data_IF_212138090787
#
_entry.id   IF_212138090787
#
_cell.length_a   1.000
_cell.length_b   1.000
_cell.length_c   1.000
_cell.angle_alpha   90.00
_cell.angle_beta   90.00
_cell.angle_gamma   90.00
#
_symmetry.space_group_name_H-M   'P 1'
#
loop_
_entity.id
_entity.type
_entity.pdbx_description
1 polymer ?
#
# COMPACT_ATOMS: atom_id res chain seq x y z
N UNK A 1 -8.22 -30.09 -4.62
CA UNK A 1 -6.97 -29.58 -4.46
C UNK A 1 -7.16 -28.44 -5.63
N UNK A 2 -7.21 -26.75 -5.65
CA UNK A 2 -7.04 -25.66 -6.32
C UNK A 2 -8.52 -25.04 -5.70
N UNK A 3 -8.40 -24.26 -5.40
CA UNK A 3 -9.24 -23.10 -4.91
C UNK A 3 -8.48 -21.45 -5.55
N UNK A 4 -8.46 -21.68 -7.16
CA UNK A 4 -7.71 -20.49 -7.43
C UNK A 4 -8.81 -19.80 -8.65
N UNK A 5 -10.31 -19.51 -8.56
CA UNK A 5 -10.80 -18.91 -9.18
C UNK A 5 -12.11 -18.79 -9.07
N UNK A 6 -12.48 -17.93 -8.11
CA UNK A 6 -13.95 -16.98 -7.87
C UNK A 6 -13.87 -15.78 -8.24
N UNK A 7 -14.03 -15.81 -9.20
CA UNK A 7 -15.42 -14.64 -9.90
C UNK A 7 -15.19 -13.29 -9.13
N UNK A 8 -14.43 -12.17 -9.94
CA UNK A 8 -14.86 -11.09 -9.31
C UNK A 8 -16.30 -10.79 -10.10
N UNK A 9 -17.22 -11.35 -9.70
CA UNK A 9 -18.45 -11.25 -10.34
C UNK A 9 -19.41 -10.65 -9.76
N UNK A 10 -19.36 -9.46 -8.36
CA UNK A 10 -20.06 -8.68 -7.40
C UNK A 10 -19.84 -7.58 -8.21
N UNK A 11 -19.56 -6.91 -9.44
CA UNK A 11 -19.23 -5.74 -9.54
C UNK A 11 -20.56 -4.79 -9.93
N UNK A 12 -21.56 -5.32 -9.95
CA UNK A 12 -22.92 -4.85 -10.16
C UNK A 12 -23.58 -4.44 -8.71
N UNK A 13 -24.06 -3.23 -8.79
CA UNK A 13 -24.84 -2.30 -7.97
C UNK A 13 -24.52 -2.32 -6.57
N UNK A 14 -24.77 -0.61 -6.23
CA UNK A 14 -24.04 -0.02 -5.39
C UNK A 14 -23.10 1.09 -5.12
N UNK A 15 -23.08 2.52 -6.07
CA UNK A 15 -23.17 3.63 -5.95
C UNK A 15 -23.71 4.74 -6.76
N UNK A 16 -25.03 5.06 -6.09
CA UNK A 16 -25.86 5.92 -7.01
C UNK A 16 -25.75 6.92 -7.15
N UNK A 17 -24.42 6.98 -7.82
CA UNK A 17 -24.05 8.59 -7.93
C UNK A 17 -23.25 8.70 -9.10
N UNK A 18 -23.69 9.17 -9.98
CA UNK A 18 -22.98 8.97 -11.89
C UNK A 18 -21.92 9.62 -12.36
N UNK A 19 -20.74 10.06 -11.61
CA UNK A 19 -19.99 11.18 -11.89
C UNK A 19 -18.55 9.84 -11.13
N UNK A 20 -18.20 9.46 -10.76
CA UNK A 20 -17.03 8.91 -9.93
C UNK A 20 -16.74 7.62 -10.73
N UNK A 21 -15.56 7.87 -11.48
CA UNK A 21 -14.82 6.46 -12.01
C UNK A 21 -14.41 5.39 -11.30
N UNK A 22 -14.34 5.59 -9.82
CA UNK A 22 -14.42 4.85 -8.96
C UNK A 22 -15.25 4.65 -7.53
N UNK A 23 -15.27 3.05 -7.02
CA UNK A 23 -16.24 2.48 -6.06
C UNK A 23 -15.99 3.30 -5.27
N UNK A 24 -17.35 3.95 -4.67
CA UNK A 24 -17.58 4.55 -3.24
C UNK A 24 -17.22 3.81 -2.30
N UNK A 25 -17.22 2.14 -2.43
CA UNK A 25 -17.03 1.41 -1.41
C UNK A 25 -15.11 1.93 -0.76
N UNK A 26 -14.44 2.02 -1.63
CA UNK A 26 -12.71 2.71 -1.38
C UNK A 26 -12.76 4.14 -0.55
N UNK A 27 -13.64 4.75 -0.39
CA UNK A 27 -13.89 5.80 0.14
C UNK A 27 -14.57 5.49 1.75
N UNK A 28 -14.72 4.46 2.29
CA UNK A 28 -14.92 4.12 3.50
C UNK A 28 -14.13 2.88 4.08
N UNK A 29 -12.71 2.43 3.42
CA UNK A 29 -11.85 1.53 3.61
C UNK A 29 -10.61 2.67 4.60
N UNK A 30 -10.90 1.55 6.07
CA UNK A 30 -9.56 2.07 6.37
C UNK A 30 -8.36 1.27 6.49
N UNK A 31 -8.42 0.06 6.11
CA UNK A 31 -6.99 -0.87 5.66
C UNK A 31 -7.01 -1.19 4.24
N UNK A 32 -5.75 -1.22 3.74
CA UNK A 32 -5.49 -2.47 2.65
C UNK A 32 -4.64 -3.25 3.09
N UNK A 33 -4.64 -4.56 2.84
CA UNK A 33 -4.05 -5.89 2.97
C UNK A 33 -3.86 -6.35 1.89
N UNK A 34 -2.59 -6.76 1.51
CA UNK A 34 -2.26 -7.70 0.15
C UNK A 34 -0.92 -8.51 0.45
N UNK A 35 -0.90 -9.53 1.46
CA UNK A 35 0.13 -9.91 1.87
C UNK A 35 0.46 -10.73 1.01
N UNK A 36 1.40 -11.44 0.87
CA UNK A 36 1.66 -12.55 0.34
C UNK A 36 1.53 -12.61 -1.39
N UNK A 37 1.69 -12.14 -1.86
CA UNK A 37 1.96 -11.28 -3.08
C UNK A 37 2.95 -11.19 -3.45
N UNK A 38 2.67 -10.94 -5.35
CA UNK A 38 3.93 -10.54 -6.00
C UNK A 38 4.14 -9.42 -6.52
N UNK A 39 3.63 -8.08 -5.60
CA UNK A 39 3.65 -6.51 -6.30
C UNK A 39 4.85 -6.80 -6.02
N UNK A 40 5.63 -6.07 -6.83
CA UNK A 40 6.87 -5.57 -7.20
C UNK A 40 6.46 -3.44 -7.16
N UNK A 41 5.70 -3.06 -7.40
CA UNK A 41 5.78 -1.75 -7.04
C UNK A 41 4.10 -1.53 -6.96
N UNK A 42 4.05 -0.22 -6.72
CA UNK A 42 2.76 0.36 -6.19
C UNK A 42 2.38 1.62 -7.68
N UNK A 43 0.98 1.90 -8.15
CA UNK A 43 0.70 2.52 -9.21
C UNK A 43 0.60 3.81 -8.51
N UNK A 44 1.14 4.79 -9.24
CA UNK A 44 0.82 6.15 -8.42
C UNK A 44 -0.60 6.45 -7.86
N UNK A 45 -1.20 6.14 -8.48
CA UNK A 45 -2.80 6.49 -8.19
C UNK A 45 -3.09 5.69 -6.82
N UNK A 46 -2.88 5.14 -6.51
CA UNK A 46 -3.37 3.43 -6.23
C UNK A 46 -3.78 3.92 -4.94
N UNK A 47 -3.60 5.06 -3.67
CA UNK A 47 -4.57 5.16 -2.67
C UNK A 47 -4.95 6.56 -2.92
N UNK A 48 -5.24 7.21 -3.78
CA UNK A 48 -6.40 8.32 -4.27
C UNK A 48 -7.56 8.75 -4.04
N UNK A 49 -7.67 7.64 -3.80
CA UNK A 49 -9.27 7.74 -3.64
C UNK A 49 -9.64 6.28 -1.96
N UNK A 50 -9.04 6.38 -1.47
CA UNK A 50 -9.04 6.01 0.19
C UNK A 50 -9.00 7.10 0.81
N UNK A 51 -9.36 7.83 0.83
CA UNK A 51 -9.61 9.18 1.87
C UNK A 51 -9.72 8.66 3.54
N UNK A 52 -10.25 7.15 3.59
CA UNK A 52 -10.20 6.84 5.12
C UNK A 52 -9.35 5.81 5.18
N UNK A 53 -8.19 5.63 4.44
CA UNK A 53 -7.10 4.62 4.76
C UNK A 53 -6.21 5.05 5.90
N UNK A 54 -5.92 4.04 7.02
CA UNK A 54 -5.47 4.02 7.95
C UNK A 54 -4.30 3.22 7.95
N UNK A 55 -4.50 1.94 7.53
CA UNK A 55 -3.40 0.87 8.11
C UNK A 55 -3.12 0.15 6.29
N UNK A 56 -1.81 -0.14 6.15
CA UNK A 56 -1.46 -0.62 5.29
C UNK A 56 -0.29 -2.09 5.51
N UNK A 57 -1.34 -2.63 5.17
CA UNK A 57 -0.37 -4.21 5.18
C UNK A 57 0.24 -4.91 4.00
N UNK A 58 1.78 -5.01 3.52
CA UNK A 58 2.22 -5.02 2.23
C UNK A 58 3.08 -6.30 2.26
N UNK A 59 3.01 -6.60 3.31
CA UNK A 59 4.27 -7.71 3.78
C UNK A 59 4.67 -8.89 3.00
N UNK A 60 5.51 -9.70 3.16
CA UNK A 60 5.91 -10.71 1.60
C UNK A 60 5.40 -10.54 0.50
N UNK A 61 5.99 -9.68 -0.18
CA UNK A 61 5.55 -9.13 -1.25
C UNK A 61 7.40 -8.78 -2.07
N UNK A 62 7.36 -8.22 -3.17
CA UNK A 62 8.93 -7.88 -4.32
C UNK A 62 8.76 -6.99 -3.99
N UNK A 63 8.21 -5.74 -2.93
CA UNK A 63 8.45 -4.20 -2.85
C UNK A 63 9.79 -3.78 -2.68
N UNK A 64 10.43 -3.26 -4.05
CA UNK A 64 11.64 -2.51 -3.53
C UNK A 64 12.24 -0.50 -3.81
N UNK A 65 11.15 -0.76 -4.26
CA UNK A 65 11.17 1.15 -4.50
C UNK A 65 9.82 1.56 -3.32
N UNK A 66 9.58 2.50 -2.96
CA UNK A 66 8.72 2.91 -1.82
C UNK A 66 8.65 4.85 -2.03
N UNK A 67 7.73 5.06 -3.64
CA UNK A 67 7.71 6.46 -4.13
C UNK A 67 6.75 7.39 -2.68
N UNK A 68 7.42 8.41 -2.85
CA UNK A 68 6.39 9.03 -1.88
C UNK A 68 5.30 9.72 -2.40
N UNK A 69 4.89 9.50 -4.00
CA UNK A 69 3.84 10.11 -5.18
C UNK A 69 2.89 9.64 -4.34
N UNK A 70 3.02 7.57 -4.51
CA UNK A 70 2.01 7.25 -3.99
C UNK A 70 1.40 7.39 -2.97
N UNK A 71 1.91 7.60 -1.92
CA UNK A 71 1.46 7.82 -0.51
C UNK A 71 0.85 9.07 -0.16
N UNK A 72 1.55 10.20 -1.12
CA UNK A 72 0.96 11.90 -0.57
C UNK A 72 -0.51 11.57 -0.25
N UNK A 73 -1.55 10.54 -0.96
CA UNK A 73 -3.04 10.89 -0.84
C UNK A 73 -3.45 10.85 0.59
N UNK A 74 -2.59 9.87 1.36
CA UNK A 74 -3.00 9.11 2.84
C UNK A 74 -2.26 9.75 3.67
N UNK A 75 -1.06 9.90 3.43
CA UNK A 75 0.31 9.81 4.60
C UNK A 75 -0.05 10.67 5.54
N UNK A 76 -1.02 11.69 5.27
CA UNK A 76 -1.33 12.26 6.59
C UNK A 76 -2.01 11.96 7.76
N UNK A 77 -3.00 10.52 7.19
CA UNK A 77 -3.83 9.96 8.21
C UNK A 77 -3.39 8.36 8.67
N UNK A 78 -2.38 8.00 7.69
CA UNK A 78 -2.01 6.80 7.69
C UNK A 78 -1.39 6.68 9.33
N UNK A 79 -2.13 5.28 9.88
CA UNK A 79 -1.80 5.08 11.57
C UNK A 79 -0.50 4.05 11.36
N UNK A 80 -1.14 3.00 10.59
CA UNK A 80 0.25 1.93 10.54
C UNK A 80 0.56 1.27 8.83
N UNK A 81 1.74 0.90 8.89
CA UNK A 81 2.78 0.48 7.54
C UNK A 81 3.44 -0.50 7.61
N UNK A 82 3.10 -1.88 6.86
CA UNK A 82 4.18 -2.96 7.53
C UNK A 82 4.07 -3.47 5.99
N UNK A 83 5.75 -3.34 5.50
CA UNK A 83 6.23 -3.74 4.29
C UNK A 83 7.25 -5.07 4.91
N UNK A 84 7.07 -5.67 6.01
CA UNK A 84 8.58 -6.37 6.08
C UNK A 84 8.25 -7.87 5.07
N UNK A 85 9.45 -8.42 4.90
CA UNK A 85 9.75 -9.44 3.70
C UNK A 85 9.96 -8.95 2.92
N UNK A 86 10.14 -7.71 2.12
CA UNK A 86 10.38 -6.96 0.74
C UNK A 86 11.61 -6.65 0.65
N UNK A 87 12.19 -6.82 -0.74
CA UNK A 87 13.55 -6.47 -0.88
C UNK A 87 13.56 -5.09 -1.11
N UNK A 88 13.58 -3.72 0.24
CA UNK A 88 13.18 -2.37 0.07
C UNK A 88 14.86 -1.94 -0.28
N UNK A 89 14.93 -1.30 -0.76
CA UNK A 89 15.90 -0.49 -1.37
C UNK A 89 15.82 1.04 -0.53
N UNK A 90 16.98 1.19 0.41
CA UNK A 90 17.00 2.60 1.18
C UNK A 90 17.80 3.14 0.82
N UNK A 91 17.78 3.67 -0.42
CA UNK A 91 18.20 5.08 -1.33
C UNK A 91 17.99 6.30 -0.49
N UNK A 92 17.53 7.55 -1.37
CA UNK A 92 17.11 8.54 -1.33
C UNK A 92 15.70 8.59 -1.34
N UNK A 93 15.24 7.84 -2.36
CA UNK A 93 13.54 7.50 -2.25
C UNK A 93 12.62 7.25 -1.90
N UNK A 94 12.76 6.52 -0.35
CA UNK A 94 12.34 5.97 0.92
C UNK A 94 12.59 7.11 2.34
N UNK A 95 13.11 8.31 1.88
CA UNK A 95 13.14 9.05 3.06
C UNK A 95 12.76 9.89 3.53
N UNK A 96 11.37 9.85 2.98
CA UNK A 96 10.16 10.79 3.02
C UNK A 96 9.28 9.71 4.32
N UNK A 97 9.53 8.44 4.36
CA UNK A 97 8.96 7.27 5.38
C UNK A 97 10.07 7.78 7.06
N UNK A 98 10.97 8.53 6.86
CA UNK A 98 11.58 8.70 8.00
C UNK A 98 11.42 9.76 8.45
N UNK A 99 10.64 10.56 7.74
CA UNK A 99 9.73 12.15 7.91
C UNK A 99 8.55 12.00 8.28
N UNK A 100 7.59 10.86 8.45
CA UNK A 100 6.04 10.68 7.77
C UNK A 100 5.88 10.62 9.35
N UNK A 101 4.81 11.45 9.61
CA UNK A 101 4.40 10.99 10.90
C UNK A 101 3.29 9.88 11.14
N UNK A 102 3.90 8.83 10.99
CA UNK A 102 3.19 7.32 10.98
C UNK A 102 3.23 6.95 12.39
N UNK A 103 2.23 6.24 13.28
CA UNK A 103 2.72 5.64 14.65
C UNK A 103 3.12 4.28 14.80
N UNK A 104 3.19 3.69 13.29
CA UNK A 104 3.84 2.08 13.53
C UNK A 104 4.31 1.84 11.83
N UNK A 105 5.42 1.86 11.87
CA UNK A 105 6.66 1.52 10.44
C UNK A 105 6.37 0.71 10.69
N UNK A 106 6.71 -0.60 9.80
CA UNK A 106 7.45 -1.89 9.90
C UNK A 106 8.15 -2.24 8.75
N UNK A 107 9.39 -1.95 8.41
CA UNK A 107 9.75 -2.49 7.13
C UNK A 107 11.67 -2.61 7.59
N UNK A 108 12.04 -3.51 6.92
CA UNK A 108 13.56 -3.26 6.69
C UNK A 108 14.13 -3.36 5.60
N UNK A 109 15.45 -2.83 5.12
CA UNK A 109 16.43 -2.51 4.22
C UNK A 109 16.85 -3.96 3.79
N UNK A 110 16.65 -4.14 2.18
CA UNK A 110 17.24 -5.34 1.65
C UNK A 110 18.87 -4.87 0.90
N UNK A 111 18.24 -3.50 0.66
CA UNK A 111 19.84 -3.26 -0.12
C UNK A 111 19.74 -1.39 0.15
N UNK A 112 20.83 -1.04 0.21
CA UNK A 112 22.62 -1.00 -0.23
C UNK A 112 22.94 -1.86 1.01
N UNK A 113 23.96 -2.63 0.69
CA UNK A 113 24.33 -3.91 1.64
C UNK A 113 24.65 -3.59 3.17
N UNK A 114 25.40 -1.66 3.20
CA UNK A 114 25.44 -0.94 4.07
C UNK A 114 24.75 -0.97 5.35
N UNK A 115 22.85 -0.89 4.85
CA UNK A 115 22.26 -0.85 5.41
C UNK A 115 20.87 -2.01 5.41
N UNK A 116 21.63 -2.79 5.11
CA UNK A 116 20.94 -3.87 5.37
C UNK A 116 20.69 -4.44 6.50
N UNK A 117 19.05 -4.96 7.08
CA UNK A 117 18.77 -5.40 8.05
C UNK A 117 17.71 -4.29 9.33
N UNK A 118 18.47 -2.35 8.55
CA UNK A 118 18.38 -1.76 8.78
C UNK A 118 17.10 -1.42 8.62
#
# INVERSE_FOLDING_TARGET
>A
MQQCAQTAHLLLIMCNNLDSKVPCFLRKKNYFFSRYNKIRQLPKDMFSEMPALRDVNLNSNLIHVINEDTWSPVLSKLNSLSLEANPIHCNADIFWVCQANIEAVSAKCQAPAAKKGT
#
